data_IF_856594200739
#
_entry.id   IF_856594200739
#
_cell.length_a   1.000
_cell.length_b   1.000
_cell.length_c   1.000
_cell.angle_alpha   90.00
_cell.angle_beta   90.00
_cell.angle_gamma   90.00
#
_symmetry.space_group_name_H-M   'P 1'
#
loop_
_entity.id
_entity.type
_entity.pdbx_description
1 polymer ?
#
# COMPACT_ATOMS: atom_id res chain seq x y z
N UNK A 1 -7.61 -17.88 -29.87
CA UNK A 1 -8.88 -18.10 -30.48
C UNK A 1 -9.89 -17.44 -29.64
N UNK A 2 -10.10 -18.29 -28.14
CA UNK A 2 -11.47 -18.35 -27.37
C UNK A 2 -10.68 -17.18 -26.23
N UNK A 3 -9.80 -16.86 -26.08
CA UNK A 3 -9.26 -16.56 -25.49
C UNK A 3 -8.63 -14.54 -26.23
N UNK A 4 -8.89 -14.85 -27.08
CA UNK A 4 -8.30 -13.20 -27.74
C UNK A 4 -9.79 -12.82 -27.66
N UNK A 5 -10.93 -13.45 -27.99
CA UNK A 5 -12.65 -13.28 -28.14
C UNK A 5 -12.83 -12.58 -26.15
N UNK A 6 -12.38 -13.08 -25.54
CA UNK A 6 -12.67 -12.98 -24.52
C UNK A 6 -11.86 -11.51 -23.95
N UNK A 7 -10.68 -11.66 -24.27
CA UNK A 7 -10.02 -10.45 -23.90
C UNK A 7 -10.21 -9.19 -24.54
N UNK A 8 -10.66 -9.01 -25.99
CA UNK A 8 -11.76 -8.29 -26.53
C UNK A 8 -12.77 -7.66 -25.86
N UNK A 9 -13.58 -9.07 -25.78
CA UNK A 9 -15.01 -8.69 -25.00
C UNK A 9 -14.43 -7.90 -23.55
N UNK A 10 -13.69 -8.02 -22.43
CA UNK A 10 -13.50 -7.42 -21.42
C UNK A 10 -12.94 -5.98 -21.31
N UNK A 11 -12.19 -6.28 -22.34
CA UNK A 11 -11.67 -4.18 -22.69
C UNK A 11 -12.76 -3.23 -23.24
N UNK A 12 -13.83 -4.10 -24.04
CA UNK A 12 -14.71 -3.01 -24.50
C UNK A 12 -15.95 -2.80 -23.66
N UNK A 13 -16.11 -3.38 -22.53
CA UNK A 13 -16.54 -3.37 -21.58
C UNK A 13 -16.47 -2.14 -20.58
N UNK A 14 -17.33 -0.99 -20.51
CA UNK A 14 -17.34 -0.64 -19.88
C UNK A 14 -16.75 -0.30 -17.91
N UNK A 15 -17.62 -1.30 -17.86
CA UNK A 15 -17.85 -1.39 -16.11
C UNK A 15 -16.38 -1.79 -15.91
N UNK A 16 -16.16 -2.93 -17.21
CA UNK A 16 -14.83 -3.20 -16.32
C UNK A 16 -13.95 -2.33 -16.42
N UNK A 17 -13.64 -1.43 -17.33
CA UNK A 17 -12.40 -0.41 -17.41
C UNK A 17 -12.49 0.85 -16.78
N UNK A 18 -14.04 1.10 -15.97
CA UNK A 18 -14.14 1.87 -14.89
C UNK A 18 -13.42 1.46 -13.40
N UNK A 19 -13.53 -0.11 -13.40
CA UNK A 19 -12.94 -1.00 -11.81
C UNK A 19 -11.67 -0.80 -12.16
N UNK A 20 -11.24 -1.11 -13.47
CA UNK A 20 -9.37 -1.09 -13.64
C UNK A 20 -8.82 -0.03 -13.52
N UNK A 21 -9.37 1.25 -14.09
CA UNK A 21 -9.28 2.42 -13.69
C UNK A 21 -8.76 3.02 -12.40
N UNK A 22 -10.28 3.12 -11.47
CA UNK A 22 -10.56 3.35 -10.24
C UNK A 22 -9.07 2.27 -9.42
N UNK A 23 -8.91 0.86 -9.70
CA UNK A 23 -7.92 0.24 -8.89
C UNK A 23 -6.74 0.78 -8.99
N UNK A 24 -6.17 0.75 -10.50
CA UNK A 24 -5.06 2.07 -10.90
C UNK A 24 -4.78 3.09 -9.99
N UNK A 25 -5.48 3.79 -9.61
CA UNK A 25 -5.72 4.90 -9.05
C UNK A 25 -5.62 5.17 -7.89
N UNK A 26 -6.57 4.18 -7.51
CA UNK A 26 -6.62 4.03 -5.92
C UNK A 26 -5.59 3.30 -5.09
N UNK A 27 -5.20 1.74 -5.41
CA UNK A 27 -4.31 1.26 -5.64
C UNK A 27 -3.37 1.67 -4.66
N UNK A 28 -2.61 2.64 -5.78
CA UNK A 28 -0.96 3.17 -5.39
C UNK A 28 -0.92 3.64 -3.56
N UNK A 29 -1.86 4.86 -3.53
CA UNK A 29 -2.42 5.58 -2.69
C UNK A 29 -2.64 4.93 -1.34
N UNK A 30 -3.36 3.69 -1.08
CA UNK A 30 -3.67 2.94 -0.28
C UNK A 30 -2.29 2.12 0.31
N UNK A 31 -1.48 1.66 -0.61
CA UNK A 31 0.12 1.07 -0.28
C UNK A 31 0.98 1.83 0.24
N UNK A 32 0.95 3.25 -0.40
CA UNK A 32 1.94 4.71 0.04
C UNK A 32 1.43 4.69 1.53
N UNK A 33 0.21 4.66 2.07
CA UNK A 33 -0.30 5.19 3.13
C UNK A 33 0.27 3.44 4.32
N UNK A 34 -0.23 3.18 4.02
CA UNK A 34 0.38 1.66 4.85
C UNK A 34 1.85 1.30 5.00
N UNK A 35 2.29 1.86 3.99
CA UNK A 35 4.29 1.67 4.15
C UNK A 35 4.53 3.03 4.93
N UNK A 36 3.99 4.12 5.06
CA UNK A 36 3.94 5.60 6.01
C UNK A 36 3.53 4.96 6.99
N UNK A 37 2.61 4.58 7.61
CA UNK A 37 2.00 4.14 8.79
C UNK A 37 3.21 3.12 9.22
N UNK A 38 3.25 2.61 8.83
CA UNK A 38 4.60 1.04 9.27
C UNK A 38 5.68 1.74 9.53
N UNK A 39 6.11 2.98 8.71
CA UNK A 39 7.72 3.94 9.04
C UNK A 39 7.58 4.64 10.31
N UNK A 40 6.52 5.26 10.29
CA UNK A 40 5.77 5.88 11.76
C UNK A 40 5.74 4.94 13.25
N UNK A 41 5.31 3.69 12.78
CA UNK A 41 5.11 2.71 14.00
C UNK A 41 6.67 2.45 14.43
N UNK A 42 7.18 2.31 13.33
CA UNK A 42 8.69 1.82 14.02
C UNK A 42 9.72 2.82 14.94
N UNK A 43 9.27 4.21 14.12
CA UNK A 43 10.01 5.18 14.33
C UNK A 43 9.43 5.88 16.00
N UNK A 44 8.32 5.57 16.00
CA UNK A 44 7.61 5.91 18.00
C UNK A 44 8.47 4.71 18.36
N UNK A 45 8.62 3.34 17.84
CA UNK A 45 9.43 2.23 19.38
C UNK A 45 10.62 2.40 19.27
N UNK A 46 11.52 2.66 18.10
CA UNK A 46 12.90 2.75 18.30
C UNK A 46 12.91 4.51 19.37
N UNK A 47 12.26 4.99 19.11
CA UNK A 47 12.71 7.05 19.59
C UNK A 47 11.95 6.45 20.86
N UNK A 48 10.84 5.76 21.50
CA UNK A 48 10.58 5.28 22.66
C UNK A 48 11.72 4.44 23.38
N UNK A 49 12.64 3.37 22.65
CA UNK A 49 13.68 2.23 23.04
C UNK A 49 14.92 3.52 23.26
N UNK A 50 15.02 4.32 22.67
CA UNK A 50 16.10 5.10 22.63
C UNK A 50 16.18 6.12 23.67
N UNK A 51 14.86 6.34 24.18
CA UNK A 51 14.42 7.41 25.83
C UNK A 51 14.20 6.53 26.44
N UNK A 52 14.04 5.46 26.79
CA UNK A 52 14.39 4.40 28.10
C UNK A 52 15.59 4.04 28.57
N UNK A 53 16.43 3.84 27.42
CA UNK A 53 17.85 3.67 27.66
C UNK A 53 18.72 4.60 27.76
N UNK A 54 18.30 5.96 27.21
CA UNK A 54 18.91 7.42 28.23
C UNK A 54 18.25 7.42 29.25
N UNK A 55 17.48 7.05 29.88
CA UNK A 55 17.12 6.93 31.60
C UNK A 55 17.39 6.00 32.41
N UNK A 56 17.74 4.84 31.46
CA UNK A 56 18.55 3.70 32.43
C UNK A 56 19.82 2.86 31.22
N UNK A 57 20.84 3.65 32.06
CA UNK A 57 22.38 3.65 31.36
C UNK A 57 22.69 2.33 31.49
N UNK A 58 22.98 1.19 31.12
CA UNK A 58 23.35 -0.12 31.10
C UNK A 58 25.17 0.27 31.84
N UNK A 59 25.78 0.00 33.17
CA UNK A 59 26.63 0.37 33.06
C UNK A 59 27.41 -0.63 33.34
#
# INVERSE_FOLDING_TARGET
MMLDILAETTIRNPIFMFVFFGVIWFLPGILLRRLNEAKAKKRKETLQAEKIARLYPKN
#
